data_IF_074459102110
#
_entry.id   IF_074459102110
#
_cell.length_a   1.000
_cell.length_b   1.000
_cell.length_c   1.000
_cell.angle_alpha   90.00
_cell.angle_beta   90.00
_cell.angle_gamma   90.00
#
_symmetry.space_group_name_H-M   'P 1'
#
loop_
_entity.id
_entity.type
_entity.pdbx_description
1 polymer ?
#
# COMPACT_ATOMS: atom_id res chain seq x y z
N UNK A 1 18.68 14.11 -7.01
CA UNK A 1 17.34 13.85 -6.72
C UNK A 1 16.56 14.63 -5.72
N UNK A 2 15.14 15.80 -6.12
CA UNK A 2 14.88 16.22 -5.39
C UNK A 2 13.62 15.52 -5.07
N UNK A 3 13.03 14.85 -3.79
CA UNK A 3 11.86 14.02 -3.61
C UNK A 3 11.30 14.70 -2.32
N UNK A 4 9.85 14.95 -2.84
CA UNK A 4 8.72 15.39 -1.93
C UNK A 4 7.97 14.14 -1.45
N UNK A 5 7.41 14.10 -0.08
CA UNK A 5 6.67 12.76 0.68
C UNK A 5 5.75 13.34 1.36
N UNK A 6 4.41 13.41 0.79
CA UNK A 6 3.42 14.08 1.43
C UNK A 6 2.61 12.54 2.38
N UNK A 7 2.98 12.21 3.79
CA UNK A 7 2.67 11.73 4.62
C UNK A 7 3.85 11.07 4.90
N UNK A 8 4.28 11.40 6.28
CA UNK A 8 5.42 10.93 7.26
C UNK A 8 4.63 9.50 8.60
N UNK A 9 3.53 9.25 7.81
CA UNK A 9 3.09 7.97 8.96
C UNK A 9 4.69 6.57 8.99
N UNK A 10 4.30 5.77 9.28
CA UNK A 10 5.25 4.39 9.70
C UNK A 10 5.90 4.22 8.41
N UNK A 11 4.97 4.33 6.98
CA UNK A 11 5.69 3.67 6.05
C UNK A 11 6.45 4.86 5.54
N UNK A 12 5.55 6.07 5.57
CA UNK A 12 6.55 7.46 4.44
C UNK A 12 7.63 8.12 5.13
N UNK A 13 8.00 7.88 6.75
CA UNK A 13 9.04 8.58 7.05
C UNK A 13 10.12 7.27 7.31
N UNK A 14 9.72 6.07 7.23
CA UNK A 14 11.00 5.11 6.83
C UNK A 14 11.37 5.04 5.67
N UNK A 15 10.66 5.55 4.21
CA UNK A 15 10.75 5.55 2.87
C UNK A 15 11.99 6.85 2.64
N UNK A 16 11.26 7.71 3.70
CA UNK A 16 12.19 8.87 3.57
C UNK A 16 13.38 9.16 4.55
N UNK A 17 13.20 8.38 5.29
CA UNK A 17 14.75 8.37 5.68
C UNK A 17 15.70 7.65 4.82
N UNK A 18 15.18 6.36 4.16
CA UNK A 18 16.12 5.64 3.55
C UNK A 18 16.47 6.45 1.95
N UNK A 19 15.42 6.64 1.84
CA UNK A 19 15.86 8.18 0.65
C UNK A 19 16.92 8.95 1.05
N UNK A 20 16.74 9.37 1.97
CA UNK A 20 18.16 10.63 2.21
C UNK A 20 19.26 10.03 2.84
N UNK A 21 19.19 8.47 2.96
CA UNK A 21 20.87 7.93 3.48
C UNK A 21 21.24 7.42 2.16
N UNK A 22 20.32 7.21 0.76
CA UNK A 22 20.84 7.02 -0.43
C UNK A 22 21.24 8.34 -1.19
N UNK A 23 21.18 9.69 -0.50
CA UNK A 23 21.74 10.77 -1.23
C UNK A 23 20.69 11.75 -1.96
N UNK A 24 19.49 11.40 -1.49
CA UNK A 24 18.49 12.17 -2.18
C UNK A 24 18.26 13.48 -0.82
N UNK A 25 18.08 14.21 -2.17
CA UNK A 25 17.42 15.95 -1.11
C UNK A 25 15.73 15.51 -0.60
N UNK A 26 15.59 15.06 0.34
CA UNK A 26 13.83 14.67 0.77
C UNK A 26 13.58 16.01 1.38
N UNK A 27 12.21 15.79 1.34
CA UNK A 27 11.30 17.00 1.89
C UNK A 27 10.36 16.28 1.98
N UNK A 28 9.75 16.49 3.85
CA UNK A 28 8.20 15.82 3.72
C UNK A 28 7.05 16.83 4.39
N UNK A 29 6.20 16.34 3.97
CA UNK A 29 5.11 16.87 4.81
C UNK A 29 3.93 16.27 5.34
N UNK A 30 3.25 16.43 6.45
CA UNK A 30 2.74 15.47 6.96
C UNK A 30 1.45 16.96 8.63
N UNK A 31 -0.03 16.58 8.42
CA UNK A 31 -0.48 16.97 9.12
C UNK A 31 -0.35 17.42 10.61
N UNK A 32 0.41 16.11 11.60
CA UNK A 32 0.84 15.75 12.68
C UNK A 32 1.99 15.33 12.85
N UNK A 33 2.87 15.02 11.77
CA UNK A 33 4.08 14.50 12.24
C UNK A 33 5.51 15.51 11.71
N UNK A 34 6.44 15.22 12.36
CA UNK A 34 7.84 16.16 11.91
C UNK A 34 8.88 15.26 12.15
N UNK A 35 9.25 14.19 11.32
CA UNK A 35 10.23 13.01 11.47
C UNK A 35 11.90 14.00 11.45
N UNK A 36 12.91 13.89 12.25
CA UNK A 36 14.32 14.49 12.34
C UNK A 36 14.75 13.01 11.17
N UNK A 37 15.92 14.40 10.44
CA UNK A 37 16.63 13.85 9.18
C UNK A 37 16.27 13.91 7.69
N UNK A 38 15.25 14.47 8.22
CA UNK A 38 14.70 15.06 6.82
C UNK A 38 14.25 16.69 6.57
N UNK A 39 14.37 17.10 5.58
CA UNK A 39 13.65 18.62 5.50
C UNK A 39 11.85 18.44 5.76
N UNK A 40 11.09 19.23 6.57
CA UNK A 40 9.98 18.97 7.08
C UNK A 40 9.28 20.72 6.44
N UNK A 41 8.90 20.73 5.37
CA UNK A 41 7.94 21.79 4.88
C UNK A 41 6.75 22.10 6.22
N UNK A 42 6.49 23.29 5.69
CA UNK A 42 5.42 24.08 6.63
C UNK A 42 3.56 23.82 5.80
N UNK A 43 3.73 23.53 4.47
CA UNK A 43 2.41 23.46 3.84
C UNK A 43 2.97 22.10 2.97
N UNK A 44 1.78 21.24 2.21
CA UNK A 44 2.21 20.47 0.99
C UNK A 44 2.60 20.99 -0.17
N UNK A 45 2.20 22.26 -0.48
CA UNK A 45 2.17 22.82 -1.65
C UNK A 45 3.86 22.94 -1.84
N UNK A 46 4.24 23.75 -0.61
CA UNK A 46 5.89 23.95 -0.34
C UNK A 46 7.21 22.76 -0.28
N UNK A 47 6.21 21.39 -0.28
CA UNK A 47 6.72 20.45 -0.07
C UNK A 47 7.17 20.00 -1.23
N UNK A 48 6.25 19.82 -2.30
CA UNK A 48 6.49 19.53 -4.22
C UNK A 48 6.94 20.78 -4.20
N UNK A 49 7.22 21.88 -4.37
CA UNK A 49 7.93 22.88 -5.14
C UNK A 49 9.30 22.40 -5.56
N UNK A 50 9.86 22.15 -7.09
CA UNK A 50 11.06 21.97 -7.23
C UNK A 50 11.23 20.46 -7.11
N UNK A 51 10.11 19.41 -6.96
CA UNK A 51 10.61 18.47 -6.44
C UNK A 51 10.70 17.26 -8.20
N UNK A 52 11.73 16.74 -7.98
CA UNK A 52 11.71 15.69 -9.68
C UNK A 52 10.92 14.52 -9.33
N UNK A 53 10.11 14.00 -8.04
CA UNK A 53 9.39 13.24 -7.81
C UNK A 53 8.60 13.54 -6.53
N UNK A 54 7.59 13.58 -6.18
CA UNK A 54 6.59 13.48 -5.22
C UNK A 54 6.13 11.54 -4.94
N UNK A 55 6.46 11.96 -3.51
CA UNK A 55 5.50 10.34 -3.45
C UNK A 55 4.29 10.50 -1.92
N UNK A 56 3.18 10.15 -2.59
CA UNK A 56 2.06 10.61 -2.21
C UNK A 56 1.71 9.28 -1.01
N UNK A 57 1.67 8.90 0.43
CA UNK A 57 1.75 8.04 1.41
C UNK A 57 1.86 8.16 2.31
N UNK A 58 0.04 8.54 2.32
CA UNK A 58 -1.28 8.59 3.22
C UNK A 58 -1.85 8.11 3.46
N UNK A 59 -3.21 8.50 3.18
CA UNK A 59 -4.69 7.26 3.55
C UNK A 59 -5.01 7.32 2.27
N UNK A 60 -5.64 6.13 1.54
CA UNK A 60 -6.22 6.15 0.64
C UNK A 60 -7.73 7.43 0.65
N UNK A 61 -8.20 7.57 1.61
CA UNK A 61 -9.30 8.67 1.66
C UNK A 61 -9.00 9.82 1.73
N UNK A 62 -7.91 10.11 1.85
CA UNK A 62 -7.55 11.91 1.94
C UNK A 62 -6.97 12.39 0.28
N UNK A 63 -6.22 10.77 -0.16
CA UNK A 63 -5.66 10.38 -1.28
C UNK A 63 -5.73 11.98 -2.63
N UNK A 64 -7.13 12.00 -2.79
CA UNK A 64 -7.32 13.17 -4.19
C UNK A 64 -7.09 14.30 -3.37
N UNK A 65 -7.83 14.21 -2.52
CA UNK A 65 -7.70 16.00 -1.56
C UNK A 65 -6.54 16.41 -1.50
N UNK A 66 -5.80 16.00 -0.97
CA UNK A 66 -3.90 15.69 -1.02
C UNK A 66 -3.83 16.38 -2.58
N UNK A 67 -3.82 15.33 -3.33
CA UNK A 67 -3.25 15.13 -4.83
C UNK A 67 -3.87 16.68 -5.26
N UNK A 68 -5.35 17.13 -4.98
CA UNK A 68 -5.68 18.63 -5.66
C UNK A 68 -4.89 19.56 -4.98
N UNK A 69 -5.06 19.48 -3.60
CA UNK A 69 -4.42 20.49 -3.07
C UNK A 69 -3.05 21.02 -3.49
N UNK A 70 -2.08 19.65 -4.20
CA UNK A 70 -0.27 20.37 -4.50
C UNK A 70 -0.75 20.50 -5.96
N UNK A 71 -1.74 20.24 -6.69
CA UNK A 71 -1.53 20.25 -8.20
C UNK A 71 -0.93 21.32 -8.70
N UNK A 72 -1.55 22.79 -8.37
CA UNK A 72 -1.12 24.15 -8.48
C UNK A 72 0.20 24.39 -8.81
N UNK A 73 0.98 23.43 -7.55
CA UNK A 73 2.40 23.69 -7.29
C UNK A 73 3.41 22.59 -7.60
N UNK A 74 2.82 21.83 -8.70
CA UNK A 74 3.87 20.63 -9.32
C UNK A 74 4.20 21.54 -11.21
N UNK A 75 5.51 21.00 -10.93
CA UNK A 75 6.22 21.86 -12.31
C UNK A 75 6.03 20.95 -13.19
N UNK A 76 5.64 20.64 -14.54
CA UNK A 76 5.60 20.07 -15.62
C UNK A 76 6.10 19.30 -15.56
N UNK A 77 7.64 18.68 -15.19
CA UNK A 77 8.75 17.58 -15.37
C UNK A 77 8.40 16.70 -13.76
N UNK A 78 7.41 17.18 -13.05
CA UNK A 78 7.05 16.93 -11.75
C UNK A 78 6.75 15.14 -12.19
N UNK A 79 7.51 13.73 -11.61
CA UNK A 79 6.49 12.70 -11.22
C UNK A 79 5.62 12.31 -10.08
N UNK A 80 4.61 12.54 -10.46
CA UNK A 80 3.77 12.03 -9.00
C UNK A 80 3.23 10.84 -8.83
N UNK A 81 3.74 9.83 -7.81
CA UNK A 81 3.96 8.94 -7.92
C UNK A 81 2.73 8.32 -6.36
N UNK A 82 1.94 7.91 -6.50
CA UNK A 82 0.74 7.33 -5.56
C UNK A 82 1.34 6.10 -4.67
N UNK A 83 1.73 6.02 -3.24
CA UNK A 83 1.63 4.87 -2.84
C UNK A 83 0.63 4.37 -2.41
N UNK A 84 -0.40 5.50 -2.09
CA UNK A 84 -1.51 4.21 -1.18
C UNK A 84 -2.15 2.91 -1.31
N UNK A 85 -2.47 2.20 -0.58
CA UNK A 85 -3.53 1.08 -1.05
C UNK A 85 -4.72 1.34 -1.26
N UNK A 86 -5.56 1.66 -2.58
CA UNK A 86 -6.40 2.23 -2.94
C UNK A 86 -6.67 1.31 -3.76
N UNK A 87 -8.30 1.60 -4.52
CA UNK A 87 -9.16 0.63 -5.36
C UNK A 87 -8.53 1.05 -7.20
N UNK A 88 -8.27 0.82 -7.93
CA UNK A 88 -8.03 1.20 -9.53
C UNK A 88 -8.55 2.17 -9.61
N UNK A 89 -10.40 2.30 -9.09
CA UNK A 89 -10.95 3.57 -9.77
C UNK A 89 -10.19 5.03 -9.15
N UNK A 90 -9.87 4.96 -7.84
CA UNK A 90 -9.42 6.12 -7.33
C UNK A 90 -7.84 6.36 -7.71
N UNK A 91 -7.14 5.64 -8.30
CA UNK A 91 -5.61 5.69 -8.79
C UNK A 91 -6.10 6.39 -10.28
N UNK A 92 -7.12 6.11 -10.82
CA UNK A 92 -7.41 6.57 -11.91
C UNK A 92 -8.17 7.74 -11.79
N UNK A 93 -8.84 8.34 -10.87
CA UNK A 93 -9.52 9.50 -10.23
C UNK A 93 -8.27 10.49 -9.97
N UNK A 94 -7.24 9.86 -9.41
CA UNK A 94 -5.75 10.95 -8.91
C UNK A 94 -4.73 11.43 -10.34
N UNK A 95 -4.79 10.36 -11.56
CA UNK A 95 -4.23 10.43 -12.65
C UNK A 95 -4.84 11.67 -13.18
N UNK A 96 -6.15 11.83 -13.34
CA UNK A 96 -6.73 12.57 -13.87
C UNK A 96 -7.02 14.04 -13.56
N UNK A 97 -6.83 14.33 -11.98
CA UNK A 97 -6.83 14.95 -11.51
C UNK A 97 -5.44 16.01 -11.35
N UNK A 98 -4.38 15.52 -11.68
CA UNK A 98 -3.07 15.47 -12.04
C UNK A 98 -2.31 16.07 -13.21
N UNK A 99 -1.95 17.70 -13.27
CA UNK A 99 -1.18 18.16 -14.45
C UNK A 99 0.03 17.10 -15.36
N UNK A 100 0.61 16.36 -14.39
CA UNK A 100 2.16 15.83 -14.29
C UNK A 100 1.64 14.17 -14.56
N UNK A 101 2.70 13.63 -15.00
CA UNK A 101 3.04 12.31 -15.19
C UNK A 101 2.92 11.37 -14.13
N UNK A 102 1.49 11.09 -14.01
CA UNK A 102 1.24 9.52 -12.63
C UNK A 102 1.70 8.65 -12.89
N UNK A 103 2.25 7.66 -11.96
CA UNK A 103 2.20 6.25 -11.63
C UNK A 103 1.70 6.37 -10.00
N UNK A 104 1.37 4.99 -10.09
CA UNK A 104 0.18 4.01 -9.07
C UNK A 104 1.33 3.21 -9.17
N UNK A 105 1.69 3.38 -7.74
CA UNK A 105 2.62 2.56 -6.90
C UNK A 105 1.79 1.44 -5.68
N UNK A 106 2.17 -0.30 -5.92
CA UNK A 106 1.43 -0.68 -4.75
C UNK A 106 2.69 -1.44 -4.44
N UNK A 107 2.72 -1.44 -3.23
CA UNK A 107 4.10 -1.97 -2.06
C UNK A 107 3.08 -3.30 -1.93
N UNK A 108 3.77 -4.44 -1.78
CA UNK A 108 3.69 -5.34 -1.93
C UNK A 108 4.27 -6.36 -0.28
N UNK A 109 5.67 -5.38 0.17
CA UNK A 109 5.70 -6.25 1.54
C UNK A 109 5.32 -4.99 2.74
N UNK A 110 6.31 -5.85 3.59
CA UNK A 110 5.91 -4.69 5.07
C UNK A 110 7.10 -3.78 5.56
N UNK A 111 6.46 -2.58 4.83
CA UNK A 111 7.21 -1.08 4.33
C UNK A 111 8.52 -1.08 6.03
N UNK A 112 7.90 -1.11 7.04
CA UNK A 112 8.76 -0.81 8.66
C UNK A 112 9.81 -1.50 8.66
N UNK A 113 10.02 -2.88 8.02
CA UNK A 113 10.84 -3.60 8.11
C UNK A 113 11.93 -3.81 6.81
N UNK A 114 11.00 -3.27 5.54
CA UNK A 114 12.07 -3.55 4.52
C UNK A 114 12.23 -2.10 3.88
N UNK A 115 11.71 -0.90 4.27
CA UNK A 115 12.23 -0.19 3.75
C UNK A 115 12.09 0.06 2.39
N UNK A 116 12.88 0.61 2.03
CA UNK A 116 13.42 0.84 0.06
C UNK A 116 13.35 -0.12 -0.22
N UNK A 117 13.73 -1.43 0.24
CA UNK A 117 13.65 -2.77 -0.45
C UNK A 117 12.24 -3.00 -0.54
N UNK A 118 11.24 -2.68 -0.02
CA UNK A 118 9.88 -3.03 -0.33
C UNK A 118 9.67 -3.38 -2.01
N UNK A 119 9.26 -4.62 -1.85
CA UNK A 119 9.11 -5.04 -3.56
C UNK A 119 7.66 -3.99 -3.89
N UNK A 120 8.12 -3.24 -4.82
CA UNK A 120 6.75 -2.31 -5.56
C UNK A 120 6.39 -2.53 -7.04
N UNK A 121 4.92 -2.79 -7.37
CA UNK A 121 4.39 -2.73 -8.69
C UNK A 121 4.20 -1.28 -9.01
N UNK A 122 4.15 -1.28 -10.50
CA UNK A 122 4.34 -0.19 -10.95
C UNK A 122 3.40 0.08 -12.01
N UNK A 123 2.64 1.11 -12.49
CA UNK A 123 1.56 1.23 -13.47
C UNK A 123 1.16 2.55 -13.84
N UNK A 124 0.41 2.82 -15.13
CA UNK A 124 0.17 4.49 -15.22
C UNK A 124 1.90 4.87 -16.27
N UNK A 125 1.39 6.18 -16.57
CA UNK A 125 2.53 6.68 -17.89
C UNK A 125 3.97 6.73 -17.13
N UNK A 126 3.65 7.13 -16.02
CA UNK A 126 5.16 7.55 -14.62
C UNK A 126 5.78 6.32 -14.63
N UNK A 127 5.19 5.08 -14.51
CA UNK A 127 5.60 3.82 -14.29
C UNK A 127 7.08 3.43 -14.44
N UNK A 128 7.53 3.47 -15.77
CA UNK A 128 8.83 3.33 -16.06
C UNK A 128 10.10 4.46 -15.74
N UNK A 129 9.60 5.72 -15.84
CA UNK A 129 9.83 6.49 -15.08
C UNK A 129 10.14 6.57 -13.26
N UNK A 130 9.25 5.98 -12.84
CA UNK A 130 9.51 5.54 -11.36
C UNK A 130 10.50 4.79 -11.40
N UNK A 131 10.12 3.32 -12.02
CA UNK A 131 11.58 2.23 -11.94
C UNK A 131 12.61 2.68 -12.20
N UNK A 132 12.91 3.27 -13.15
CA UNK A 132 13.95 4.00 -13.91
C UNK A 132 14.72 4.82 -12.55
N UNK A 133 14.04 5.46 -11.87
CA UNK A 133 14.81 6.20 -10.41
C UNK A 133 15.00 5.48 -9.43
N UNK A 134 14.13 4.70 -8.99
CA UNK A 134 13.85 3.78 -7.94
C UNK A 134 14.79 2.60 -7.80
N UNK A 135 14.79 2.11 -8.97
CA UNK A 135 15.55 0.78 -9.19
C UNK A 135 17.02 1.12 -8.48
N UNK A 136 17.61 1.74 -9.08
CA UNK A 136 19.13 1.93 -8.61
C UNK A 136 19.16 2.48 -7.28
N UNK A 137 18.11 2.82 -6.36
CA UNK A 137 18.21 3.66 -5.22
C UNK A 137 17.59 2.24 -3.88
N UNK A 138 17.30 0.49 -4.96
CA UNK A 138 17.43 -0.15 -4.09
C UNK A 138 16.15 -0.91 -4.37
N UNK A 139 15.48 0.13 -4.62
CA UNK A 139 13.61 -0.67 -4.52
C UNK A 139 13.29 -1.39 -6.03
N UNK A 140 12.57 -2.86 -5.66
CA UNK A 140 12.56 -3.75 -6.39
C UNK A 140 11.40 -3.09 -7.34
N UNK A 141 11.24 -2.93 -8.22
CA UNK A 141 10.06 -2.07 -8.67
C UNK A 141 9.98 -3.52 -10.15
N UNK A 142 8.71 -3.70 -10.48
CA UNK A 142 8.13 -4.36 -11.61
C UNK A 142 7.14 -3.29 -12.19
N UNK A 143 7.48 -3.38 -13.59
CA UNK A 143 6.06 -2.67 -14.26
C UNK A 143 4.95 -3.37 -14.59
N UNK A 144 3.91 -3.21 -14.28
CA UNK A 144 3.22 -3.96 -14.31
C UNK A 144 1.81 -3.77 -15.66
N UNK A 145 1.83 -2.34 -15.92
CA UNK A 145 1.04 -1.94 -17.27
C UNK A 145 0.86 -0.58 -17.23
N UNK A 146 0.27 -0.03 -18.40
CA UNK A 146 0.39 1.52 -18.69
C UNK A 146 -0.98 2.50 -18.45
N UNK A 147 -2.10 1.56 -17.66
CA UNK A 147 -3.12 2.37 -17.00
C UNK A 147 -3.14 2.64 -16.02
N UNK A 148 -3.70 3.54 -15.00
CA UNK A 148 -3.54 3.69 -13.75
C UNK A 148 -4.71 2.60 -12.89
N UNK A 149 -4.04 2.54 -11.85
CA UNK A 149 -5.07 1.10 -11.31
C UNK A 149 -4.86 -0.01 -11.56
N UNK A 150 -3.95 -0.85 -12.36
CA UNK A 150 -3.56 -1.96 -13.15
C UNK A 150 -2.45 -2.34 -11.86
N UNK A 151 -1.73 -1.92 -11.18
CA UNK A 151 -0.73 -2.27 -9.81
C UNK A 151 -1.42 -2.07 -9.03
N UNK A 152 -2.52 -1.32 -8.41
CA UNK A 152 -3.53 -1.44 -7.35
C UNK A 152 -4.65 -2.90 -7.48
N UNK A 153 -5.08 -2.82 -8.57
CA UNK A 153 -5.67 -4.19 -9.15
C UNK A 153 -4.67 -5.29 -8.54
N UNK A 154 -4.17 -5.24 -9.21
CA UNK A 154 -3.05 -6.96 -9.14
C UNK A 154 -2.50 -6.90 -7.87
N UNK A 155 -2.41 -6.07 -6.96
CA UNK A 155 -2.46 -6.63 -5.09
C UNK A 155 -3.61 -6.67 -4.60
N UNK A 156 -4.73 -5.87 -5.28
CA UNK A 156 -6.51 -6.25 -4.62
C UNK A 156 -6.88 -7.70 -4.55
N UNK A 157 -6.21 -8.24 -5.74
CA UNK A 157 -6.47 -9.61 -6.40
C UNK A 157 -5.60 -10.94 -5.82
N UNK A 158 -4.67 -10.08 -5.66
CA UNK A 158 -3.33 -11.20 -4.89
C UNK A 158 -3.98 -11.20 -3.23
N UNK A 159 -4.58 -10.12 -2.66
CA UNK A 159 -5.42 -9.44 -1.42
C UNK A 159 -6.20 -10.70 -1.38
N UNK A 160 -7.38 -10.73 -2.05
CA UNK A 160 -8.39 -11.96 -1.94
C UNK A 160 -7.62 -13.39 -1.48
N UNK A 161 -6.84 -13.94 -1.93
CA UNK A 161 -6.27 -14.99 -2.24
C UNK A 161 -5.66 -15.07 -0.72
N UNK A 162 -4.77 -14.22 -0.37
CA UNK A 162 -4.03 -13.93 1.07
C UNK A 162 -5.01 -14.02 2.22
N UNK A 163 -5.72 -12.95 2.31
CA UNK A 163 -6.70 -12.85 3.43
C UNK A 163 -7.44 -13.65 3.66
N UNK A 164 -8.02 -14.28 2.29
CA UNK A 164 -8.53 -15.71 2.24
C UNK A 164 -8.31 -16.97 2.86
N UNK A 165 -7.29 -17.11 2.68
CA UNK A 165 -6.23 -17.98 3.22
C UNK A 165 -6.38 -17.62 4.48
N UNK A 166 -6.44 -16.52 5.17
CA UNK A 166 -6.32 -15.70 6.51
C UNK A 166 -7.30 -16.33 7.35
N UNK A 167 -8.60 -15.87 6.65
CA UNK A 167 -9.60 -15.98 7.30
C UNK A 167 -10.05 -17.97 7.75
N UNK A 168 -10.03 -18.50 6.79
CA UNK A 168 -9.89 -19.59 6.45
C UNK A 168 -9.40 -20.16 7.18
N UNK A 169 -8.14 -20.21 7.87
CA UNK A 169 -7.09 -20.45 8.86
C UNK A 169 -7.82 -19.86 10.09
N UNK A 170 -8.17 -19.08 10.38
CA UNK A 170 -8.54 -17.95 11.65
C UNK A 170 -9.70 -19.02 12.24
N UNK A 171 -10.96 -19.17 11.25
CA UNK A 171 -12.33 -19.66 11.63
C UNK A 171 -12.00 -21.09 11.72
N UNK A 172 -11.54 -21.64 10.79
CA UNK A 172 -11.03 -23.47 11.28
C UNK A 172 -10.54 -23.73 12.82
N UNK A 173 -9.13 -22.48 13.18
CA UNK A 173 -8.42 -22.81 13.98
C UNK A 173 -9.43 -22.68 15.35
N UNK A 174 -10.29 -21.28 15.27
CA UNK A 174 -11.45 -21.14 16.27
C UNK A 174 -12.21 -22.45 16.97
N UNK A 175 -12.66 -23.33 15.85
CA UNK A 175 -13.84 -24.02 15.65
C UNK A 175 -12.83 -25.55 16.01
N UNK A 176 -11.63 -25.71 16.05
CA UNK A 176 -10.82 -26.78 16.16
C UNK A 176 -10.71 -26.21 17.89
N UNK A 177 -10.16 -25.03 18.23
CA UNK A 177 -9.96 -25.03 19.84
C UNK A 177 -11.28 -25.17 20.37
N UNK A 178 -12.35 -24.90 20.05
CA UNK A 178 -13.68 -25.38 20.67
C UNK A 178 -14.42 -26.45 20.96
N UNK A 179 -13.62 -27.66 19.78
CA UNK A 179 -13.87 -29.16 19.70
C UNK A 179 -12.42 -29.58 20.55
N UNK A 180 -11.70 -28.79 20.97
CA UNK A 180 -10.55 -29.65 21.56
C UNK A 180 -9.58 -30.31 20.96
N UNK A 181 -9.30 -30.10 19.91
CA UNK A 181 -7.98 -30.34 19.23
C UNK A 181 -7.64 -29.30 17.63
N UNK A 182 -7.32 -28.09 19.01
CA UNK A 182 -6.63 -27.09 18.34
C UNK A 182 -5.42 -27.43 17.70
N UNK A 183 -4.20 -27.97 18.41
CA UNK A 183 -2.80 -28.57 18.46
C UNK A 183 -2.68 -29.50 17.45
N UNK A 184 -3.82 -30.04 16.70
CA UNK A 184 -3.98 -31.48 15.91
C UNK A 184 -4.08 -30.86 14.67
N UNK A 185 -5.56 -29.38 14.12
CA UNK A 185 -5.72 -29.10 12.93
C UNK A 185 -4.51 -27.99 13.07
N UNK A 186 -4.34 -27.50 13.71
CA UNK A 186 -2.96 -26.30 13.38
C UNK A 186 -1.53 -27.05 12.60
N UNK A 187 -1.33 -27.90 13.21
CA UNK A 187 -0.21 -29.08 12.37
C UNK A 187 -0.41 -29.64 10.86
N UNK A 188 -1.76 -29.95 10.77
CA UNK A 188 -2.44 -30.13 9.74
C UNK A 188 -2.35 -29.16 8.85
N UNK A 189 -2.45 -28.07 9.18
CA UNK A 189 -2.69 -26.84 8.41
C UNK A 189 -1.25 -26.06 8.14
N UNK A 190 -0.70 -26.26 8.87
CA UNK A 190 1.22 -26.28 9.01
C UNK A 190 1.87 -26.95 8.11
N UNK A 191 1.22 -28.47 8.12
CA UNK A 191 1.92 -29.02 6.80
C UNK A 191 1.96 -29.35 5.31
N UNK A 192 0.27 -28.43 5.15
CA UNK A 192 -0.30 -27.88 3.95
C UNK A 192 0.20 -26.31 3.47
N UNK A 193 0.67 -25.96 4.28
CA UNK A 193 1.19 -23.97 3.61
C UNK A 193 2.01 -23.98 4.39
N UNK A 194 3.12 -24.58 5.29
CA UNK A 194 4.47 -24.11 5.98
C UNK A 194 3.66 -23.50 6.94
N UNK A 195 4.68 -23.63 8.34
CA UNK A 195 4.74 -22.99 9.56
C UNK A 195 4.59 -21.63 9.75
N UNK A 196 5.84 -20.51 8.51
CA UNK A 196 6.12 -19.65 8.95
C UNK A 196 5.17 -18.82 8.47
N UNK A 197 4.22 -19.37 6.92
CA UNK A 197 3.20 -18.61 6.26
C UNK A 197 1.90 -18.59 7.38
N UNK A 198 1.96 -19.61 7.70
CA UNK A 198 0.58 -20.09 8.77
C UNK A 198 0.50 -18.87 9.93
N UNK A 199 1.90 -18.85 10.86
CA UNK A 199 2.14 -17.76 11.89
C UNK A 199 2.01 -16.38 11.09
N UNK A 200 2.40 -16.07 9.63
CA UNK A 200 2.34 -14.93 9.33
C UNK A 200 1.20 -14.22 9.06
N UNK A 201 0.13 -15.17 8.75
CA UNK A 201 -1.03 -15.12 8.37
C UNK A 201 -1.93 -14.82 9.61
N UNK A 202 -1.52 -15.71 10.95
CA UNK A 202 -2.58 -15.27 11.52
C UNK A 202 -2.03 -13.96 12.69
N UNK A 203 -0.67 -13.68 13.33
CA UNK A 203 -0.27 -12.65 13.53
C UNK A 203 -0.62 -11.04 12.98
N UNK A 204 -0.45 -11.33 11.54
CA UNK A 204 -0.62 -10.33 10.69
C UNK A 204 -2.24 -9.76 10.35
N UNK A 205 -3.20 -10.71 11.02
CA UNK A 205 -4.44 -10.54 11.00
C UNK A 205 -4.73 -10.05 12.53
N UNK A 206 -4.67 -10.24 13.48
CA UNK A 206 -4.78 -9.62 15.03
C UNK A 206 -4.16 -8.03 14.44
N UNK A 207 -2.70 -8.31 14.08
CA UNK A 207 -1.87 -6.58 14.32
C UNK A 207 -2.55 -5.48 13.54
N UNK A 208 -2.80 -5.99 12.21
CA UNK A 208 -3.53 -5.36 11.41
C UNK A 208 -4.81 -4.85 10.76
N UNK A 209 -6.11 -5.83 12.03
CA UNK A 209 -6.74 -6.16 11.33
C UNK A 209 -8.29 -4.88 10.65
N UNK A 210 -8.33 -3.99 11.14
CA UNK A 210 -8.96 -2.78 10.96
C UNK A 210 -8.36 -2.22 8.89
N UNK A 211 -7.18 -1.68 8.85
CA UNK A 211 -6.45 -1.89 7.89
C UNK A 211 -6.71 -2.78 6.85
N UNK A 212 -6.82 -4.14 7.02
CA UNK A 212 -7.22 -5.44 6.42
C UNK A 212 -8.25 -5.56 5.52
N UNK A 213 -9.70 -5.03 6.77
CA UNK A 213 -11.00 -4.68 6.43
C UNK A 213 -11.25 -4.02 5.13
N UNK A 214 -10.19 -2.17 5.41
CA UNK A 214 -10.65 -1.28 3.86
C UNK A 214 -9.86 -2.39 2.75
N UNK A 215 -9.06 -3.12 2.89
CA UNK A 215 -8.02 -3.51 1.98
C UNK A 215 -8.98 -4.68 1.21
N UNK A 216 -9.97 -5.40 2.36
CA UNK A 216 -10.91 -6.30 1.79
C UNK A 216 -12.14 -6.03 0.85
N UNK A 217 -12.51 -4.57 1.24
CA UNK A 217 -13.70 -4.28 0.87
C UNK A 217 -13.34 -3.28 -0.57
N UNK A 218 -12.18 -2.88 -0.56
CA UNK A 218 -11.46 -2.42 -2.13
C UNK A 218 -11.70 -3.47 -2.72
N UNK A 219 -10.80 -4.66 -2.18
CA UNK A 219 -11.00 -5.76 -3.36
C UNK A 219 -12.24 -6.23 -3.59
N UNK A 220 -13.56 -6.39 -2.88
CA UNK A 220 -14.67 -6.57 -3.03
C UNK A 220 -15.07 -6.01 -4.12
N UNK A 221 -15.65 -4.39 -3.99
CA UNK A 221 -15.75 -3.42 -4.75
C UNK A 221 -14.84 -3.61 -6.06
N UNK A 222 -13.50 -4.14 -6.15
CA UNK A 222 -13.10 -4.48 -7.21
C UNK A 222 -13.41 -5.64 -8.44
N UNK A 223 -13.73 -6.42 -7.72
CA UNK A 223 -14.16 -7.96 -8.57
C UNK A 223 -15.76 -7.72 -8.61
N UNK A 224 -16.50 -6.86 -8.04
CA UNK A 224 -17.73 -6.36 -8.73
C UNK A 224 -17.73 -5.20 -10.07
N UNK A 225 -16.56 -4.53 -9.93
CA UNK A 225 -16.29 -3.82 -11.45
C UNK A 225 -16.06 -5.16 -12.59
N UNK A 226 -15.34 -5.71 -12.04
CA UNK A 226 -14.94 -7.13 -13.15
C UNK A 226 -16.31 -7.90 -13.25
N UNK A 227 -16.67 -7.78 -12.89
CA UNK A 227 -18.28 -8.70 -12.95
C UNK A 227 -18.33 -10.04 -11.74
N UNK A 228 -17.35 -10.25 -10.94
CA UNK A 228 -17.08 -11.25 -10.41
C UNK A 228 -17.76 -11.37 -9.07
N UNK A 229 -19.02 -12.34 -8.29
CA UNK A 229 -19.24 -12.26 -7.03
C UNK A 229 -17.91 -12.00 -5.73
N UNK A 230 -18.20 -11.30 -4.86
CA UNK A 230 -16.81 -11.09 -4.25
C UNK A 230 -17.05 -12.06 -2.97
N UNK A 231 -17.43 -13.31 -2.90
CA UNK A 231 -17.97 -14.15 -1.43
C UNK A 231 -16.47 -14.32 -0.83
N UNK A 232 -15.48 -14.70 -1.09
CA UNK A 232 -14.20 -14.72 0.15
C UNK A 232 -13.83 -13.32 0.10
N UNK A 233 -13.55 -12.33 -0.25
CA UNK A 233 -13.43 -10.87 -0.23
C UNK A 233 -13.90 -10.48 1.20
N UNK A 234 -15.62 -10.65 0.68
CA UNK A 234 -16.92 -10.42 1.44
C UNK A 234 -16.61 -11.08 3.30
N UNK A 235 -16.26 -12.36 2.95
CA UNK A 235 -16.28 -13.20 4.05
C UNK A 235 -15.09 -12.86 4.75
N UNK A 236 -13.84 -12.90 4.57
CA UNK A 236 -12.87 -12.46 4.31
C UNK A 236 -13.01 -10.89 5.91
N UNK A 237 -13.60 -10.08 4.84
CA UNK A 237 -13.87 -8.13 5.53
C UNK A 237 -14.46 -9.05 6.32
N UNK A 238 -15.56 -9.09 7.28
CA UNK A 238 -16.60 -9.79 8.00
C UNK A 238 -15.59 -10.37 8.93
N UNK A 239 -14.71 -11.53 8.70
CA UNK A 239 -13.98 -11.79 9.94
C UNK A 239 -13.35 -11.04 10.59
N UNK A 240 -12.72 -10.03 9.87
CA UNK A 240 -11.30 -9.29 9.98
C UNK A 240 -11.62 -7.99 11.10
N UNK A 241 -12.99 -7.19 10.59
CA UNK A 241 -13.75 -6.42 11.51
C UNK A 241 -14.45 -7.04 12.70
N UNK A 242 -14.71 -8.20 13.16
CA UNK A 242 -14.76 -8.71 14.66
C UNK A 242 -13.81 -8.80 15.07
N UNK A 243 -11.96 -9.21 14.51
CA UNK A 243 -11.00 -9.03 14.89
C UNK A 243 -10.76 -7.87 15.46
N UNK A 244 -11.25 -7.07 14.58
CA UNK A 244 -11.04 -5.22 14.97
C UNK A 244 -11.61 -5.03 16.91
N UNK A 245 -12.63 -5.20 16.84
CA UNK A 245 -13.29 -4.94 17.38
C UNK A 245 -13.19 -5.88 19.36
N UNK A 246 -12.20 -6.95 18.97
CA UNK A 246 -11.60 -7.50 20.37
C UNK A 246 -10.38 -6.88 20.32
#
# INVERSE_FOLDING_TARGET
>A
MEVAVLGLGEAGSRIAADLAAAGCTVRGWDPARRPTGIANADDPQSAVRGADVVLSINAAAVALDAAREVATALENETLYADLNTASPQLKRELADALPVEFADVALTGVVPSTGLATQALASGAGAERFAGLFRPLGMPVDVVGTRPGDAAGLKLLRSVFMKGLAAAALESLAAAKAAGVEDRVHADIASVIGEELLERLLSGSHAHAARRVDEMRAAAAYLEELGIEPRVAAAAAELLEELSAT
#
